data_IF_389020473896
#
_entry.id   IF_389020473896
#
_cell.length_a   1.000
_cell.length_b   1.000
_cell.length_c   1.000
_cell.angle_alpha   90.00
_cell.angle_beta   90.00
_cell.angle_gamma   90.00
#
_symmetry.space_group_name_H-M   'P 1'
#
loop_
_entity.id
_entity.type
_entity.pdbx_description
1 polymer ?
#
# COMPACT_ATOMS: atom_id res chain seq x y z
N UNK A 1 -43.91 5.41 9.60
CA UNK A 1 -42.81 6.25 8.56
C UNK A 1 -41.24 6.80 9.16
N UNK A 2 -40.85 5.99 9.56
CA UNK A 2 -39.74 5.79 10.22
C UNK A 2 -38.32 4.74 9.96
N UNK A 3 -38.47 3.88 8.75
CA UNK A 3 -37.55 2.84 8.54
C UNK A 3 -36.93 2.83 7.00
N UNK A 4 -37.00 3.76 6.50
CA UNK A 4 -36.68 3.69 4.61
C UNK A 4 -35.40 4.46 4.72
N UNK A 5 -34.51 5.43 5.72
CA UNK A 5 -33.85 6.52 5.80
C UNK A 5 -32.47 5.65 6.15
N UNK A 6 -32.29 4.36 6.51
CA UNK A 6 -30.71 3.55 6.96
C UNK A 6 -30.54 2.97 6.06
N UNK A 7 -31.44 2.28 4.98
CA UNK A 7 -30.49 1.38 3.94
C UNK A 7 -30.07 2.04 2.87
N UNK A 8 -30.52 3.00 2.27
CA UNK A 8 -30.16 4.14 1.58
C UNK A 8 -28.46 4.59 2.14
N UNK A 9 -28.51 4.96 2.96
CA UNK A 9 -26.92 5.47 3.42
C UNK A 9 -26.12 3.97 3.68
N UNK A 10 -26.57 3.10 3.84
CA UNK A 10 -25.60 1.76 4.16
C UNK A 10 -25.16 1.51 3.00
N UNK A 11 -26.60 1.51 1.85
CA UNK A 11 -26.04 0.55 0.48
C UNK A 11 -25.08 1.81 -0.54
N UNK A 12 -25.07 2.99 0.15
CA UNK A 12 -24.17 4.18 -0.70
C UNK A 12 -22.94 4.27 0.02
N UNK A 13 -22.56 3.35 1.44
CA UNK A 13 -21.10 3.31 2.18
C UNK A 13 -20.58 1.97 1.64
N UNK A 14 -21.56 1.14 0.69
CA UNK A 14 -20.88 -0.23 0.48
C UNK A 14 -20.38 -0.33 -0.97
N UNK A 15 -20.87 0.80 -2.14
CA UNK A 15 -19.82 0.47 -3.41
C UNK A 15 -19.01 1.34 -2.82
N UNK A 16 -18.00 0.32 -3.81
CA UNK A 16 -15.91 0.73 -3.30
C UNK A 16 -15.49 0.08 -1.95
N UNK A 17 -16.32 -0.17 -1.02
CA UNK A 17 -15.52 -0.16 0.26
C UNK A 17 -14.64 -1.50 -0.04
N UNK A 18 -15.10 -2.53 -0.37
CA UNK A 18 -14.54 -3.49 -0.09
C UNK A 18 -12.90 -3.61 -0.22
N UNK A 19 -13.01 -3.01 -1.55
CA UNK A 19 -11.31 -3.19 -2.16
C UNK A 19 -10.30 -1.68 -1.69
N UNK A 20 -11.10 -1.12 -0.42
CA UNK A 20 -10.30 -0.17 0.17
C UNK A 20 -9.52 -0.73 1.29
N UNK A 21 -8.91 -2.07 1.59
CA UNK A 21 -8.50 -2.77 2.34
C UNK A 21 -9.07 -2.13 3.92
N UNK A 22 -10.58 -3.54 4.27
CA UNK A 22 -11.02 -3.13 5.47
C UNK A 22 -11.61 -4.25 5.46
N UNK A 23 -11.04 -4.74 6.56
CA UNK A 23 -11.67 -6.38 6.88
C UNK A 23 -13.50 -6.08 7.19
N UNK A 24 -13.67 -5.12 7.85
CA UNK A 24 -15.27 -5.23 8.22
C UNK A 24 -16.08 -4.87 6.81
N UNK A 25 -15.60 -4.22 5.57
CA UNK A 25 -16.28 -4.19 4.05
C UNK A 25 -15.66 -5.03 3.16
N UNK A 26 -14.49 -5.75 3.64
CA UNK A 26 -14.35 -6.90 2.08
C UNK A 26 -15.04 -8.29 2.03
N UNK A 27 -15.92 -8.69 1.09
CA UNK A 27 -16.80 -9.37 1.09
C UNK A 27 -16.71 -10.19 0.40
N UNK A 28 -15.21 -10.91 -0.13
CA UNK A 28 -14.93 -11.45 -1.33
C UNK A 28 -14.52 -12.68 -0.85
N UNK A 29 -15.36 -14.16 -1.12
CA UNK A 29 -14.95 -15.52 -0.38
C UNK A 29 -13.62 -15.71 -0.49
N UNK A 30 -13.01 -16.28 0.31
CA UNK A 30 -11.49 -17.34 0.21
C UNK A 30 -11.32 -17.33 -0.74
N UNK A 31 -11.93 -18.22 -1.73
CA UNK A 31 -11.54 -19.17 -2.48
C UNK A 31 -11.00 -18.49 -3.97
N UNK A 32 -12.32 -17.17 -4.15
CA UNK A 32 -12.12 -16.00 -4.97
C UNK A 32 -10.37 -15.61 -4.58
N UNK A 33 -10.33 -15.33 -3.30
CA UNK A 33 -8.95 -14.62 -3.18
C UNK A 33 -7.71 -15.70 -3.69
N UNK A 34 -7.98 -16.90 -3.36
CA UNK A 34 -6.68 -17.77 -3.85
C UNK A 34 -6.57 -18.02 -5.19
N UNK A 35 -8.06 -18.37 -5.90
CA UNK A 35 -7.76 -18.22 -7.24
C UNK A 35 -6.85 -16.76 -7.97
N UNK A 36 -7.65 -15.60 -7.36
CA UNK A 36 -6.49 -14.40 -8.27
C UNK A 36 -5.23 -14.45 -7.49
N UNK A 37 -4.71 -14.94 -6.38
CA UNK A 37 -3.25 -14.84 -6.18
C UNK A 37 -2.09 -15.87 -6.71
N UNK A 38 -3.36 -16.63 -7.34
CA UNK A 38 -2.73 -18.21 -8.11
C UNK A 38 -2.17 -17.67 -9.30
N UNK A 39 -2.98 -16.38 -9.62
CA UNK A 39 -2.40 -15.85 -11.16
C UNK A 39 -1.49 -14.51 -10.88
N UNK A 40 -1.47 -14.13 -10.03
CA UNK A 40 -0.32 -13.43 -9.43
C UNK A 40 0.90 -14.03 -9.07
N UNK A 41 1.04 -15.10 -8.84
CA UNK A 41 1.94 -16.31 -7.98
C UNK A 41 2.64 -16.66 -9.57
N UNK A 42 1.82 -16.93 -10.05
CA UNK A 42 2.38 -17.32 -12.08
C UNK A 42 3.15 -16.57 -12.14
N UNK A 43 2.43 -14.70 -12.37
CA UNK A 43 3.07 -14.01 -13.05
C UNK A 43 4.47 -13.48 -12.61
N UNK A 44 4.68 -13.68 -11.26
CA UNK A 44 6.06 -13.08 -10.26
C UNK A 44 7.08 -14.02 -10.02
N UNK A 45 6.51 -15.30 -10.47
CA UNK A 45 7.55 -16.65 -10.45
C UNK A 45 9.16 -16.31 -10.85
N UNK A 46 9.69 -16.76 -9.88
CA UNK A 46 11.24 -16.41 -10.45
C UNK A 46 11.67 -14.91 -9.83
N UNK A 47 10.65 -14.39 -9.91
CA UNK A 47 10.97 -13.07 -8.78
C UNK A 47 11.35 -12.84 -7.73
N UNK A 48 12.54 -12.87 -6.95
CA UNK A 48 12.41 -12.65 -5.22
C UNK A 48 12.54 -11.55 -5.10
N UNK A 49 12.95 -10.26 -5.79
CA UNK A 49 12.54 -8.70 -5.37
C UNK A 49 12.36 -7.63 -6.34
N UNK A 50 10.95 -8.00 -5.26
CA UNK A 50 9.49 -7.06 -6.31
C UNK A 50 9.48 -5.52 -5.52
N UNK A 51 9.51 -4.76 -6.29
CA UNK A 51 9.02 -3.66 -5.72
C UNK A 51 7.60 -2.66 -6.58
N UNK A 52 6.49 -2.81 -5.84
CA UNK A 52 5.32 -2.63 -6.22
C UNK A 52 4.81 -1.08 -6.54
N UNK A 53 5.04 -0.48 -7.70
CA UNK A 53 4.43 0.48 -8.20
C UNK A 53 3.22 0.53 -8.35
N UNK A 54 2.14 1.79 -8.06
CA UNK A 54 0.55 1.54 -7.77
C UNK A 54 0.50 2.67 -8.66
N UNK A 55 -0.55 2.33 -9.88
CA UNK A 55 -0.26 3.54 -10.80
C UNK A 55 -1.97 3.55 -10.09
N UNK A 56 -1.92 5.51 -10.16
CA UNK A 56 -2.79 5.87 -10.98
C UNK A 56 -2.47 7.21 -11.47
N UNK A 57 -1.68 7.45 -12.01
CA UNK A 57 -0.89 8.23 -12.74
C UNK A 57 -0.28 7.33 -13.68
N UNK A 58 0.04 7.56 -15.15
CA UNK A 58 1.01 7.30 -15.81
C UNK A 58 2.12 7.17 -16.20
N UNK A 59 2.08 9.00 -15.88
CA UNK A 59 3.76 9.39 -16.02
C UNK A 59 4.23 9.58 -14.41
N UNK A 60 3.72 9.74 -13.69
CA UNK A 60 4.02 9.28 -11.83
C UNK A 60 4.67 7.97 -12.23
N UNK A 61 3.89 7.01 -12.35
CA UNK A 61 3.93 5.20 -12.09
C UNK A 61 5.45 5.08 -12.89
N UNK A 62 5.14 5.72 -14.10
CA UNK A 62 6.56 5.17 -15.23
C UNK A 62 7.82 6.00 -14.74
N UNK A 63 7.73 6.88 -13.91
CA UNK A 63 9.05 7.80 -13.14
C UNK A 63 9.31 6.68 -11.71
N UNK A 64 8.94 6.54 -11.10
CA UNK A 64 8.93 5.24 -9.84
C UNK A 64 9.56 4.34 -10.66
N UNK A 65 8.57 3.42 -11.71
CA UNK A 65 9.39 2.36 -12.51
C UNK A 65 10.83 2.45 -12.72
N UNK A 66 11.22 3.70 -13.20
CA UNK A 66 12.76 3.95 -13.95
C UNK A 66 13.60 3.58 -12.82
N UNK A 67 13.40 4.76 -11.21
CA UNK A 67 13.72 4.88 -10.00
C UNK A 67 13.99 3.38 -9.82
N UNK A 68 12.85 2.68 -9.39
CA UNK A 68 12.97 1.21 -8.60
C UNK A 68 14.31 0.54 -9.88
N UNK A 69 13.82 0.39 -11.23
CA UNK A 69 14.93 -0.29 -12.29
C UNK A 69 16.70 0.18 -11.98
N UNK A 70 16.68 1.20 -11.60
CA UNK A 70 18.13 1.66 -11.10
C UNK A 70 18.99 0.95 -10.09
N UNK A 71 18.00 0.75 -8.98
CA UNK A 71 18.31 0.21 -7.64
C UNK A 71 18.29 -0.93 -8.25
N UNK A 72 18.17 -2.01 -9.46
CA UNK A 72 18.07 -3.54 -9.84
C UNK A 72 17.38 -4.28 -9.18
N UNK A 73 15.90 -3.66 -8.69
CA UNK A 73 14.70 -4.10 -7.77
C UNK A 73 13.98 -4.34 -9.49
N UNK A 74 13.31 -5.20 -9.40
CA UNK A 74 11.68 -5.57 -10.26
C UNK A 74 10.77 -4.71 -10.53
N UNK A 75 10.17 -4.08 -10.82
CA UNK A 75 9.39 -3.12 -11.04
C UNK A 75 7.73 -4.17 -10.86
N UNK A 76 7.00 -4.08 -10.26
CA UNK A 76 5.40 -4.97 -10.34
C UNK A 76 4.48 -3.36 -10.26
N UNK A 77 3.89 -3.28 -11.39
CA UNK A 77 3.15 -2.44 -11.64
C UNK A 77 1.41 -3.36 -11.46
N UNK A 78 0.97 -2.33 -10.56
CA UNK A 78 -0.83 -2.39 -10.47
C UNK A 78 -1.73 -1.51 -10.26
N UNK A 79 -2.62 -1.12 -10.85
CA UNK A 79 -3.69 -0.24 -10.75
C UNK A 79 -5.22 -0.32 -9.78
N UNK A 80 -5.41 0.79 -9.87
CA UNK A 80 -6.93 0.72 -9.36
C UNK A 80 -7.58 0.42 -10.79
N UNK A 81 -8.66 0.17 -10.37
CA UNK A 81 -9.51 -0.15 -12.17
C UNK A 81 -10.23 1.44 -12.09
N UNK A 82 -10.68 2.16 -11.48
CA UNK A 82 -11.22 3.54 -11.28
C UNK A 82 -9.95 4.43 -12.30
N UNK A 83 -8.86 3.92 -11.94
CA UNK A 83 -7.93 4.73 -13.15
C UNK A 83 -7.15 4.49 -14.82
N UNK A 84 -8.31 3.70 -14.83
CA UNK A 84 -8.36 3.51 -15.75
C UNK A 84 -9.03 1.26 -16.41
N UNK A 85 -8.81 1.40 -18.18
CA UNK A 85 -9.57 -0.57 -17.90
C UNK A 85 -8.11 -0.87 -18.74
N UNK A 86 -7.22 0.00 -18.32
CA UNK A 86 -6.06 -0.74 -19.30
C UNK A 86 -4.82 -1.20 -19.02
N UNK A 87 -3.91 -1.62 -18.71
CA UNK A 87 -2.50 -1.84 -18.41
C UNK A 87 -1.74 -0.58 -18.83
N UNK A 88 -1.64 0.35 -17.60
CA UNK A 88 -0.38 1.73 -17.95
C UNK A 88 0.50 0.80 -18.70
N UNK A 89 1.50 2.12 -19.03
CA UNK A 89 3.02 2.53 -19.63
C UNK A 89 3.76 1.71 -18.52
N UNK A 90 4.49 0.93 -19.22
CA UNK A 90 5.95 0.05 -18.06
C UNK A 90 7.38 0.26 -18.85
N UNK A 91 8.36 -0.35 -17.78
CA UNK A 91 9.80 -0.11 -18.55
C UNK A 91 9.71 -1.72 -18.89
N UNK A 92 10.56 -1.87 -19.57
CA UNK A 92 10.74 -3.05 -20.44
C UNK A 92 10.76 -4.85 -19.71
N UNK A 93 11.44 -4.57 -18.32
CA UNK A 93 11.29 -5.21 -17.37
C UNK A 93 10.61 -5.83 -16.42
N UNK A 94 9.78 -4.49 -16.40
CA UNK A 94 8.11 -4.35 -15.04
C UNK A 94 7.73 -5.55 -15.47
N UNK A 95 7.19 -6.29 -14.45
CA UNK A 95 5.86 -7.32 -13.93
C UNK A 95 4.62 -5.97 -14.32
N UNK A 96 3.44 -6.67 -14.93
CA UNK A 96 2.45 -6.04 -14.59
C UNK A 96 1.21 -6.97 -14.25
N UNK A 97 0.23 -6.53 -13.50
CA UNK A 97 -0.38 -7.62 -12.57
C UNK A 97 -1.84 -6.63 -12.64
N UNK A 98 -2.82 -7.06 -12.94
CA UNK A 98 -4.13 -6.80 -12.75
C UNK A 98 -4.81 -7.16 -11.88
N UNK A 99 -4.45 -6.96 -10.64
CA UNK A 99 -4.89 -7.27 -9.08
C UNK A 99 -6.41 -7.34 -9.18
N UNK A 100 -7.42 -7.12 -9.88
CA UNK A 100 -8.64 -6.68 -10.14
C UNK A 100 -9.36 -8.03 -11.28
N UNK A 101 -8.97 -8.55 -12.02
CA UNK A 101 -9.61 -9.25 -12.74
C UNK A 101 -10.00 -10.66 -12.14
N UNK A 102 -10.29 -10.97 -11.27
CA UNK A 102 -10.41 -12.30 -10.58
C UNK A 102 -11.55 -11.75 -9.66
N UNK A 103 -11.31 -10.15 -8.40
CA UNK A 103 -11.46 -9.91 -7.43
C UNK A 103 -13.22 -9.11 -8.08
N UNK A 104 -13.12 -8.58 -9.22
CA UNK A 104 -14.17 -7.87 -9.55
C UNK A 104 -14.57 -6.69 -8.91
N UNK A 105 -13.62 -6.05 -8.29
CA UNK A 105 -14.13 -4.39 -7.37
C UNK A 105 -13.75 -3.82 -7.92
N UNK A 106 -15.04 -2.73 -7.31
CA UNK A 106 -15.12 -1.28 -8.51
C UNK A 106 -14.06 -0.70 -8.23
N UNK A 107 -13.50 -0.50 -6.90
CA UNK A 107 -12.20 0.13 -6.69
C UNK A 107 -11.24 -1.00 -6.04
N UNK A 108 -10.20 -0.99 -5.91
CA UNK A 108 -9.04 -1.42 -5.14
C UNK A 108 -7.88 -0.36 -5.12
N UNK A 109 -7.66 -0.85 -3.65
CA UNK A 109 -6.09 -0.21 -3.29
C UNK A 109 -5.15 -1.29 -3.14
N UNK A 110 -3.79 -0.09 -3.35
CA UNK A 110 -2.49 -1.21 -3.35
C UNK A 110 -2.52 -2.43 -2.07
N UNK A 111 -3.14 -1.80 -0.35
CA UNK A 111 -3.51 -2.73 0.55
C UNK A 111 -4.09 -4.03 0.04
N UNK A 112 -4.75 -4.21 -0.65
CA UNK A 112 -5.16 -5.54 -1.08
C UNK A 112 -4.05 -6.32 -1.67
N UNK A 113 -3.65 -6.14 -2.93
CA UNK A 113 -2.51 -7.56 -2.82
C UNK A 113 -1.63 -7.56 -2.01
N UNK A 114 -0.89 -5.95 -0.76
CA UNK A 114 -0.42 -6.24 0.08
C UNK A 114 -0.46 -7.03 1.59
N UNK A 115 -1.77 -7.07 1.55
CA UNK A 115 -2.32 -8.13 2.77
C UNK A 115 -2.19 -9.52 2.47
N UNK A 116 -2.13 -9.81 1.54
CA UNK A 116 -1.96 -11.69 0.89
C UNK A 116 -0.46 -11.69 0.09
N UNK A 117 1.11 -10.48 0.32
CA UNK A 117 1.63 -10.83 -0.30
C UNK A 117 1.90 -12.21 -0.18
N UNK A 118 2.21 -12.97 0.87
CA UNK A 118 2.68 -14.31 1.36
C UNK A 118 2.35 -15.27 1.06
N UNK A 119 1.08 -15.22 -0.19
CA UNK A 119 0.34 -16.07 -1.18
C UNK A 119 0.91 -15.97 -2.62
N UNK A 120 1.82 -15.12 -2.78
CA UNK A 120 2.30 -14.61 -4.52
C UNK A 120 3.64 -14.36 -4.39
N UNK A 121 4.13 -13.84 -3.85
CA UNK A 121 5.56 -13.42 -3.36
C UNK A 121 6.67 -15.02 -3.31
N UNK A 122 7.93 -14.87 -4.01
CA UNK A 122 8.85 -15.60 -3.27
C UNK A 122 9.60 -15.05 -2.20
N UNK A 123 10.20 -14.27 -2.40
CA UNK A 123 10.78 -13.99 -1.11
C UNK A 123 10.45 -12.71 -0.12
N UNK A 124 10.54 -11.05 -1.05
CA UNK A 124 9.86 -9.61 -0.20
C UNK A 124 9.43 -9.07 -1.53
N UNK A 125 8.13 -8.02 -1.06
CA UNK A 125 7.88 -6.77 -1.77
C UNK A 125 8.24 -5.65 -0.98
N UNK A 126 9.11 -5.13 -1.54
CA UNK A 126 9.05 -3.69 -1.93
C UNK A 126 7.74 -2.88 -2.00
N UNK A 127 7.37 -1.41 -1.52
CA UNK A 127 6.46 -0.76 -1.98
C UNK A 127 6.63 0.44 -1.76
N UNK A 128 5.72 1.56 -2.48
CA UNK A 128 5.29 2.96 -2.33
C UNK A 128 4.23 2.84 -2.52
N UNK A 129 3.48 4.63 -1.68
CA UNK A 129 2.44 4.81 -1.86
C UNK A 129 2.82 5.50 -3.28
N UNK A 130 1.42 5.47 -3.95
CA UNK A 130 1.62 5.97 -5.43
C UNK A 130 1.72 8.10 -5.64
N UNK A 131 2.06 7.94 -4.64
CA UNK A 131 2.08 9.63 -4.82
C UNK A 131 3.49 9.80 -4.10
N UNK A 132 4.34 8.89 -4.11
CA UNK A 132 5.68 9.53 -3.49
C UNK A 132 6.46 9.34 -4.74
N UNK A 133 7.56 10.28 -4.59
CA UNK A 133 8.62 10.52 -5.11
C UNK A 133 9.83 10.37 -4.38
N UNK A 134 10.92 10.15 -4.50
CA UNK A 134 12.10 10.62 -4.09
C UNK A 134 13.36 10.61 -4.67
N UNK A 135 14.43 11.58 -4.34
CA UNK A 135 16.06 11.60 -5.29
C UNK A 135 16.55 10.41 -4.98
N UNK A 136 17.42 10.34 -5.51
CA UNK A 136 18.15 8.91 -6.09
C UNK A 136 19.20 8.62 -4.60
N UNK A 137 19.79 9.20 -3.95
CA UNK A 137 19.82 8.83 -2.75
C UNK A 137 19.24 8.55 -1.58
N UNK A 138 18.07 8.75 -1.55
CA UNK A 138 16.73 8.26 -0.60
C UNK A 138 16.16 6.84 -1.37
N UNK A 139 16.42 6.94 -2.60
CA UNK A 139 16.05 5.28 -3.19
C UNK A 139 17.00 4.43 -2.57
N UNK A 140 18.31 4.63 -2.63
CA UNK A 140 19.50 4.07 -2.36
C UNK A 140 19.59 3.64 -0.87
N UNK A 141 19.27 4.37 -0.19
CA UNK A 141 18.85 4.19 1.20
C UNK A 141 17.79 3.13 1.60
N UNK A 142 16.25 3.54 0.77
CA UNK A 142 15.45 2.67 1.04
C UNK A 142 15.90 1.02 0.45
N UNK A 143 16.03 1.38 -0.73
CA UNK A 143 16.79 -0.06 -1.30
C UNK A 143 17.98 -1.11 -0.46
N UNK A 144 18.63 -0.52 0.19
CA UNK A 144 19.64 -0.80 0.94
C UNK A 144 19.10 -1.05 2.49
N UNK A 145 17.52 -0.75 2.92
CA UNK A 145 17.45 -0.89 4.08
C UNK A 145 16.14 -2.60 3.73
N UNK A 146 15.77 -2.58 2.37
CA UNK A 146 14.92 -3.92 2.15
C UNK A 146 15.48 -4.87 1.78
N UNK A 147 17.20 -4.33 1.31
CA UNK A 147 17.77 -5.38 0.96
C UNK A 147 18.25 -6.29 2.65
N UNK A 148 18.28 -5.34 3.58
CA UNK A 148 18.72 -5.80 5.17
C UNK A 148 18.02 -6.46 5.70
N UNK A 149 16.67 -6.81 5.71
CA UNK A 149 15.50 -7.04 6.26
C UNK A 149 16.01 -8.71 5.82
N UNK A 150 15.32 -9.34 7.27
CA UNK A 150 15.58 -10.78 7.18
C UNK A 150 14.48 -11.38 6.84
N UNK A 151 14.09 -12.92 6.68
CA UNK A 151 12.70 -13.46 5.86
C UNK A 151 12.12 -13.41 7.68
N UNK A 152 10.72 -12.80 7.54
CA UNK A 152 9.91 -12.82 8.87
C UNK A 152 9.83 -11.39 9.34
N UNK A 153 10.82 -10.53 8.80
CA UNK A 153 10.93 -9.40 8.97
C UNK A 153 10.22 -8.42 7.81
N UNK A 154 10.07 -6.76 8.68
CA UNK A 154 9.54 -5.55 7.47
C UNK A 154 10.42 -4.88 7.51
N UNK A 155 10.11 -4.10 6.68
CA UNK A 155 10.43 -2.52 6.89
C UNK A 155 9.25 -1.70 6.38
N UNK A 156 9.47 -0.61 7.35
CA UNK A 156 7.98 0.68 7.47
C UNK A 156 7.84 1.46 7.64
N UNK A 157 7.45 2.54 7.44
CA UNK A 157 7.36 4.18 8.01
C UNK A 157 6.99 4.26 9.14
N UNK A 158 7.72 4.68 10.23
CA UNK A 158 6.68 4.66 11.51
C UNK A 158 5.90 6.07 11.09
N UNK A 159 4.70 6.21 11.61
CA UNK A 159 3.90 7.21 12.31
C UNK A 159 3.34 7.64 13.43
N UNK A 160 3.70 8.94 14.23
CA UNK A 160 2.55 9.04 15.41
C UNK A 160 1.48 10.00 14.89
N UNK A 161 1.20 10.24 13.55
CA UNK A 161 -0.22 10.73 12.71
C UNK A 161 -0.20 12.51 13.38
N UNK A 162 1.54 12.68 13.54
CA UNK A 162 1.50 14.30 13.88
C UNK A 162 1.60 14.50 15.52
N UNK A 163 2.24 15.37 15.42
CA UNK A 163 2.72 16.03 16.98
C UNK A 163 1.46 16.28 18.51
N UNK A 164 0.32 15.92 17.69
CA UNK A 164 -0.63 15.95 18.60
C UNK A 164 -0.92 14.74 19.02
N UNK A 165 -0.25 13.63 18.35
CA UNK A 165 -0.74 11.72 18.78
C UNK A 165 0.31 11.39 18.79
N UNK A 166 1.51 12.20 19.43
CA UNK A 166 3.12 11.52 19.62
C UNK A 166 2.37 10.53 21.54
N UNK A 167 1.94 11.00 22.26
CA UNK A 167 1.19 10.07 23.57
C UNK A 167 0.24 9.63 23.17
N UNK A 168 -0.63 9.49 22.14
CA UNK A 168 -1.69 8.54 21.81
C UNK A 168 -1.00 7.36 21.17
N UNK A 169 -0.65 6.51 22.05
CA UNK A 169 0.14 5.33 21.01
C UNK A 169 -0.78 4.74 20.54
N UNK A 170 -2.15 4.77 20.42
CA UNK A 170 -3.19 3.92 19.64
C UNK A 170 -3.34 4.48 18.71
N UNK A 171 -3.06 5.65 18.17
CA UNK A 171 -3.03 6.08 16.81
C UNK A 171 -1.85 5.96 16.27
N UNK A 172 -0.91 5.61 16.77
CA UNK A 172 0.61 5.35 16.00
C UNK A 172 0.31 4.20 15.33
N UNK A 173 0.81 3.90 14.22
CA UNK A 173 0.99 2.84 13.03
C UNK A 173 2.29 3.27 12.01
N UNK A 174 2.25 2.03 11.26
CA UNK A 174 3.27 1.91 10.03
C UNK A 174 2.27 2.25 8.64
N UNK A 175 3.43 3.62 8.13
CA UNK A 175 2.27 4.06 7.09
C UNK A 175 2.44 3.79 5.90
N UNK A 176 1.67 3.75 5.04
CA UNK A 176 1.87 2.85 3.61
C UNK A 176 3.08 3.56 2.83
N UNK A 177 3.74 4.67 3.30
CA UNK A 177 4.02 5.55 2.45
C UNK A 177 5.40 4.95 1.48
N UNK A 178 6.14 3.91 2.38
CA UNK A 178 6.64 3.24 1.86
C UNK A 178 7.25 2.14 2.70
N UNK A 179 7.56 0.75 2.20
CA UNK A 179 7.78 -0.29 3.11
C UNK A 179 8.37 -1.43 2.39
N UNK A 180 8.95 -2.58 2.91
CA UNK A 180 9.13 -3.98 1.99
C UNK A 180 8.24 -5.07 3.72
N UNK A 181 7.72 -6.12 3.06
CA UNK A 181 7.63 -7.18 3.86
C UNK A 181 7.96 -8.52 2.39
N UNK A 182 8.44 -9.30 3.95
CA UNK A 182 9.01 -10.41 3.71
C UNK A 182 7.89 -11.56 3.37
N UNK A 183 7.77 -12.66 2.66
CA UNK A 183 6.63 -13.67 2.37
C UNK A 183 6.23 -14.41 4.11
N UNK A 184 7.44 -14.32 4.81
CA UNK A 184 6.82 -15.00 6.17
C UNK A 184 6.58 -13.80 6.69
N UNK A 185 6.44 -12.67 6.81
CA UNK A 185 6.13 -11.68 7.94
C UNK A 185 4.79 -11.93 7.31
N UNK A 186 4.28 -11.31 5.94
CA UNK A 186 3.69 -11.51 5.28
C UNK A 186 2.19 -12.53 6.18
N UNK A 187 3.28 -13.75 5.97
CA UNK A 187 1.80 -14.82 6.36
C UNK A 187 1.78 -14.97 7.54
N UNK A 188 2.91 -14.29 8.81
CA UNK A 188 2.44 -14.35 9.82
C UNK A 188 1.47 -13.41 10.44
N UNK A 189 1.53 -12.07 9.98
CA UNK A 189 0.69 -11.11 10.39
C UNK A 189 -0.60 -11.58 9.70
N UNK A 190 -1.09 -12.46 8.54
CA UNK A 190 -2.26 -12.92 8.17
C UNK A 190 -2.65 -13.73 9.21
N UNK A 191 -1.76 -14.56 9.37
CA UNK A 191 -2.42 -15.33 10.72
C UNK A 191 -2.62 -15.24 12.09
N UNK A 192 -1.74 -14.24 12.66
CA UNK A 192 -2.27 -13.19 14.13
C UNK A 192 -3.61 -12.36 13.66
N UNK A 193 -4.16 -11.96 12.24
CA UNK A 193 -5.23 -11.42 11.99
C UNK A 193 -4.27 -9.86 12.06
N UNK A 194 -3.38 -9.67 12.08
CA UNK A 194 -2.40 -8.19 12.44
C UNK A 194 -1.83 -7.87 11.09
N UNK A 195 -2.58 -7.23 9.77
CA UNK A 195 -1.78 -6.95 8.59
C UNK A 195 -1.56 -4.95 8.24
N UNK A 196 -1.78 -4.62 7.15
CA UNK A 196 -2.33 -3.50 6.57
C UNK A 196 -3.29 -3.17 6.73
N UNK A 197 -4.21 -4.17 6.36
CA UNK A 197 -6.20 -3.60 6.88
C UNK A 197 -6.35 -2.54 7.49
N UNK A 198 -7.37 -1.99 7.39
CA UNK A 198 -8.15 -1.31 8.68
C UNK A 198 -8.81 -2.38 9.58
N UNK A 199 -9.53 -2.14 10.40
CA UNK A 199 -10.46 -3.07 11.52
C UNK A 199 -10.15 -4.44 11.62
N UNK A 200 -8.49 -4.59 12.55
CA UNK A 200 -8.09 -5.54 12.87
C UNK A 200 -8.99 -6.89 13.49
N UNK A 201 -9.98 -5.76 14.16
CA UNK A 201 -10.35 -6.76 15.21
C UNK A 201 -11.89 -7.85 14.71
N UNK A 202 -11.76 -7.43 12.84
CA UNK A 202 -13.00 -8.04 11.89
C UNK A 202 -12.10 -8.98 11.28
N UNK A 203 -10.62 -9.03 11.30
CA UNK A 203 -10.17 -10.47 10.21
C UNK A 203 -10.49 -11.45 10.93
N UNK A 204 -10.32 -12.44 9.77
CA UNK A 204 -10.96 -14.23 9.73
C UNK A 204 -10.25 -15.03 10.49
N UNK A 205 -8.97 -14.45 11.06
CA UNK A 205 -7.84 -14.82 11.87
C UNK A 205 -7.71 -14.43 12.96
N UNK A 206 -8.67 -13.36 13.47
CA UNK A 206 -8.55 -12.36 14.50
C UNK A 206 -9.00 -13.31 16.19
N UNK A 207 -8.27 -13.54 16.68
CA UNK A 207 -8.73 -14.47 18.37
C UNK A 207 -10.09 -13.74 18.35
N UNK A 208 -11.16 -14.43 18.83
CA UNK A 208 -12.39 -13.88 19.41
C UNK A 208 -12.62 -14.08 21.00
N UNK A 209 -11.68 -14.42 21.60
CA UNK A 209 -11.95 -13.88 23.10
C UNK A 209 -11.89 -13.07 23.25
N UNK A 210 -12.90 -12.49 24.52
CA UNK A 210 -13.49 -10.63 24.96
C UNK A 210 -12.15 -10.26 24.77
N UNK A 211 -11.57 -10.21 25.74
CA UNK A 211 -10.29 -9.19 26.10
C UNK A 211 -9.60 -9.21 24.78
N UNK A 212 -8.54 -9.66 24.03
CA UNK A 212 -8.05 -9.69 22.69
C UNK A 212 -9.44 -8.98 21.97
N UNK A 213 -11.02 -9.06 21.52
CA UNK A 213 -11.42 -9.02 20.84
C UNK A 213 -11.70 -6.72 21.33
N UNK A 214 -11.31 -6.92 22.64
CA UNK A 214 -11.75 -5.35 22.97
C UNK A 214 -10.57 -4.72 22.88
N UNK A 215 -9.65 -5.28 22.80
CA UNK A 215 -8.17 -4.44 22.74
C UNK A 215 -8.34 -3.95 21.48
N UNK A 216 -8.43 -4.68 20.22
CA UNK A 216 -8.19 -4.42 18.38
C UNK A 216 -9.11 -3.51 18.64
N UNK A 217 -10.17 -3.63 19.04
CA UNK A 217 -11.33 -2.38 18.64
C UNK A 217 -11.05 -1.44 19.13
N UNK A 218 -10.40 -0.85 20.16
CA UNK A 218 -9.46 0.02 20.53
C UNK A 218 -8.69 0.48 20.09
N UNK A 219 -8.23 0.07 19.01
CA UNK A 219 -7.14 0.62 17.92
C UNK A 219 -7.79 1.38 17.17
N UNK A 220 -6.92 2.45 16.47
CA UNK A 220 -7.55 3.47 15.85
C UNK A 220 -7.63 3.03 14.29
N UNK A 221 -8.46 3.47 13.56
CA UNK A 221 -9.28 2.63 12.24
C UNK A 221 -8.30 3.04 10.81
N UNK A 222 -6.99 2.69 11.02
CA UNK A 222 -6.10 3.43 9.85
C UNK A 222 -5.59 2.12 9.02
N UNK A 223 -4.77 2.13 8.36
CA UNK A 223 -3.68 1.38 7.78
C UNK A 223 -2.69 1.06 8.26
N UNK A 224 -1.97 -0.07 8.38
CA UNK A 224 -0.91 -0.45 8.96
C UNK A 224 -0.59 -0.42 10.16
N UNK A 225 -2.06 0.26 11.13
CA UNK A 225 -2.29 -0.05 12.49
C UNK A 225 -2.42 -1.44 12.86
N UNK A 226 -2.63 -2.30 12.39
CA UNK A 226 -2.28 -4.07 12.79
C UNK A 226 -0.94 -4.27 12.62
N UNK A 227 -0.13 -4.05 11.54
CA UNK A 227 1.35 -4.32 11.87
C UNK A 227 1.65 -3.42 12.76
N UNK A 228 1.43 -2.32 13.47
CA UNK A 228 2.01 -1.82 14.29
C UNK A 228 0.98 -2.89 15.94
N UNK A 229 0.02 -3.33 15.17
CA UNK A 229 -0.50 -4.38 16.57
C UNK A 229 0.40 -5.58 16.82
N UNK A 230 0.92 -6.44 15.20
CA UNK A 230 1.78 -7.56 15.04
C UNK A 230 3.08 -7.42 15.77
N UNK A 231 3.45 -6.18 16.17
CA UNK A 231 4.74 -5.98 16.21
C UNK A 231 4.83 -5.61 17.59
N UNK A 232 3.46 -5.49 18.56
CA UNK A 232 3.95 -5.17 20.02
C UNK A 232 3.37 -6.04 20.54
N UNK A 233 2.22 -7.56 20.01
CA UNK A 233 2.04 -7.80 20.89
C UNK A 233 2.15 -9.17 20.04
N UNK A 234 2.68 -9.80 18.85
CA UNK A 234 3.07 -11.20 18.48
C UNK A 234 4.53 -11.14 18.65
N UNK A 235 4.92 -10.47 18.86
CA UNK A 235 6.88 -10.32 18.33
C UNK A 235 7.09 -10.06 17.22
N UNK A 236 6.15 -9.63 15.95
CA UNK A 236 6.71 -9.08 14.68
C UNK A 236 7.89 -8.27 14.85
N UNK A 237 8.99 -8.14 14.08
CA UNK A 237 9.97 -6.99 13.56
C UNK A 237 9.87 -6.41 12.62
N UNK A 238 10.03 -5.08 12.70
CA UNK A 238 9.94 -3.89 12.00
C UNK A 238 11.21 -3.07 12.07
N UNK A 239 11.69 -2.71 10.67
CA UNK A 239 12.92 -2.09 10.63
C UNK A 239 12.53 -0.50 10.13
N UNK A 240 12.18 0.33 11.24
CA UNK A 240 11.43 1.58 11.63
C UNK A 240 11.93 2.62 10.28
N UNK A 241 11.27 3.06 9.46
CA UNK A 241 12.31 4.22 8.32
C UNK A 241 10.97 5.52 8.95
N UNK A 242 12.32 6.22 9.09
CA UNK A 242 11.26 7.91 9.29
C UNK A 242 11.00 8.46 8.42
N UNK A 243 9.17 8.97 9.38
CA UNK A 243 8.73 9.63 7.96
C UNK A 243 9.50 10.99 7.76
N UNK A 244 10.17 11.82 8.56
CA UNK A 244 11.36 13.06 8.24
C UNK A 244 12.14 12.66 6.86
N UNK A 245 12.25 11.71 7.08
CA UNK A 245 13.36 11.28 5.29
C UNK A 245 12.95 10.95 4.59
N UNK A 246 11.41 10.57 4.29
CA UNK A 246 10.95 10.85 2.74
C UNK A 246 9.50 11.90 3.04
N UNK A 247 9.03 12.43 3.84
CA UNK A 247 8.13 13.34 3.97
C UNK A 247 8.09 14.05 2.94
N UNK A 248 9.19 15.08 2.20
CA UNK A 248 8.80 16.11 1.27
C UNK A 248 9.16 15.42 0.01
N UNK A 249 9.28 14.07 -0.23
CA UNK A 249 9.20 13.10 -1.38
C UNK A 249 7.52 12.47 -1.36
N UNK A 250 6.51 13.13 -0.80
CA UNK A 250 4.75 12.51 -0.47
C UNK A 250 4.26 13.92 -0.77
N UNK A 251 3.52 13.68 -1.89
CA UNK A 251 2.66 14.74 -2.80
C UNK A 251 1.37 14.28 -2.75
N UNK A 252 0.70 14.77 -1.56
CA UNK A 252 -0.63 14.70 -1.35
C UNK A 252 -1.39 16.24 -0.75
N UNK A 253 -2.51 15.58 -0.46
CA UNK A 253 -3.54 16.87 -0.29
C UNK A 253 -2.84 17.96 0.86
N UNK A 254 -1.96 17.77 2.14
CA UNK A 254 -1.55 18.46 2.65
C UNK A 254 0.10 19.21 2.68
N UNK A 255 0.46 18.26 1.24
CA UNK A 255 1.44 18.93 0.81
C UNK A 255 1.46 20.55 -0.38
N UNK A 256 0.23 21.08 -0.71
CA UNK A 256 -0.11 22.03 -1.44
C UNK A 256 -1.44 22.94 -0.79
N UNK A 257 -0.87 24.14 -0.54
CA UNK A 257 -1.51 24.98 0.22
C UNK A 257 -2.72 25.20 -1.08
N UNK A 258 -2.96 24.99 -2.11
CA UNK A 258 -4.37 25.34 -3.09
C UNK A 258 -4.69 24.21 -3.39
N UNK A 259 -4.25 23.04 -3.37
CA UNK A 259 -5.84 21.52 -2.85
C UNK A 259 -6.77 22.03 -3.91
N UNK A 260 -6.47 21.12 -5.02
CA UNK A 260 -7.98 21.37 -6.37
C UNK A 260 -8.28 19.60 -6.16
N UNK A 261 -9.13 19.48 -5.44
CA UNK A 261 -9.99 18.19 -5.89
C UNK A 261 -10.62 18.05 -7.37
N UNK A 262 -10.56 17.04 -7.53
CA UNK A 262 -10.98 16.64 -9.26
C UNK A 262 -11.79 15.28 -8.83
N UNK A 263 -12.66 14.62 -10.02
CA UNK A 263 -12.95 13.69 -10.24
C UNK A 263 -12.23 12.54 -10.29
N UNK A 264 -11.07 12.30 -10.50
CA UNK A 264 -10.01 11.03 -10.12
C UNK A 264 -8.75 11.80 -9.44
N UNK A 265 -7.75 10.57 -8.51
CA UNK A 265 -6.77 10.96 -8.23
C UNK A 265 -5.68 11.45 -9.20
N UNK A 266 -6.27 10.96 -10.70
CA UNK A 266 -5.36 11.21 -11.80
C UNK A 266 -5.09 12.44 -11.90
N UNK A 267 -6.14 12.74 -11.90
CA UNK A 267 -6.52 14.60 -12.23
C UNK A 267 -5.63 15.07 -11.54
N UNK A 268 -6.29 14.63 -10.25
CA UNK A 268 -5.80 15.47 -8.74
C UNK A 268 -4.48 15.94 -8.92
N UNK A 269 -3.60 14.85 -9.48
CA UNK A 269 -2.33 14.68 -9.36
C UNK A 269 -1.78 15.62 -10.26
N UNK A 270 -2.05 15.81 -11.66
CA UNK A 270 -1.87 16.89 -13.29
C UNK A 270 -2.03 17.93 -12.59
N UNK A 271 -3.40 18.21 -12.19
CA UNK A 271 -3.41 20.01 -11.32
C UNK A 271 -2.75 19.96 -10.15
N UNK A 272 -2.63 19.72 -9.56
CA UNK A 272 -1.76 19.93 -8.25
C UNK A 272 -0.07 19.94 -8.32
N UNK A 273 0.49 19.35 -9.07
CA UNK A 273 2.09 18.36 -8.94
C UNK A 273 2.66 18.45 -10.56
N UNK A 274 3.11 19.48 -10.63
CA UNK A 274 4.09 19.74 -12.07
C UNK A 274 5.40 18.79 -11.57
N UNK A 275 5.20 17.48 -12.28
CA UNK A 275 6.06 16.36 -12.35
C UNK A 275 7.23 17.13 -12.75
N UNK A 276 7.54 17.58 -13.47
CA UNK A 276 8.95 18.24 -14.42
C UNK A 276 9.46 19.29 -13.64
N UNK A 277 9.05 20.04 -12.67
CA UNK A 277 9.66 21.13 -11.50
C UNK A 277 9.85 20.01 -10.48
N UNK A 278 9.15 18.79 -10.02
CA UNK A 278 9.55 17.94 -8.87
C UNK A 278 11.23 17.52 -9.52
N UNK A 279 10.58 16.45 -10.57
CA UNK A 279 11.66 15.86 -11.06
C UNK A 279 13.51 17.05 -10.59
N UNK A 280 13.04 17.72 -11.86
CA UNK A 280 14.12 18.94 -11.86
C UNK A 280 14.92 19.08 -10.12
N UNK A 281 14.17 18.96 -9.13
CA UNK A 281 13.99 19.27 -8.30
C UNK A 281 14.62 18.54 -7.14
N UNK A 282 14.32 17.01 -7.41
CA UNK A 282 15.17 15.89 -6.98
C UNK A 282 16.42 15.52 -7.97
N UNK A 283 16.72 16.06 -9.15
CA UNK A 283 17.69 15.78 -9.81
C UNK A 283 17.58 14.47 -10.62
N UNK A 284 16.25 13.90 -11.05
CA UNK A 284 16.02 12.77 -11.76
C UNK A 284 15.39 12.89 -13.17
N UNK A 285 15.30 14.06 -13.51
CA UNK A 285 14.44 14.86 -14.73
C UNK A 285 14.98 14.09 -15.90
N UNK A 286 16.44 13.43 -15.55
CA UNK A 286 16.85 12.57 -17.13
C UNK A 286 16.03 11.73 -17.38
N UNK A 287 15.45 10.86 -16.20
CA UNK A 287 14.46 9.78 -16.68
C UNK A 287 13.46 10.01 -16.89
N UNK A 288 12.85 11.30 -16.87
CA UNK A 288 11.47 11.76 -17.57
C UNK A 288 11.71 11.42 -19.27
N UNK A 289 12.88 10.78 -20.03
CA UNK A 289 12.54 10.80 -21.17
C UNK A 289 12.39 9.83 -21.59
N UNK A 290 11.63 9.33 -22.90
CA UNK A 290 11.17 7.66 -23.54
C UNK A 290 12.60 7.65 -23.88
N UNK A 291 13.03 6.74 -23.51
CA UNK A 291 14.47 6.13 -24.04
C UNK A 291 14.05 4.61 -23.70
#
# INVERSE_FOLDING_TARGET
MKQFVREEIWQAFQTGAAGTGNWYAFDRPWGQVLDATRTWAETTKGHRKLWLCWNVNDNWCLLQQKLVRELGWTPLVGWDPMCGVGCPPTVPEAITIDFNVALRLPTLFMHVPLEFAFLWIEEKLAFWHSDLLLPRDRMERLAWVYESIQDGDMAAVFSYGGLKNLFNFRSHRYWELAGCTTRAASLDQYNQGSGWWKNIAFHPNAPQDEAEQRRRKAQYNEHGVGVRYWERHYGGRVTRISERSIADGHFSVTSVKHYQRADSKSEEMRINFDLIEIAKRFHIEDLLTIR
#
